data_IF_599451437064
#
_entry.id   IF_599451437064
#
_cell.length_a   1.000
_cell.length_b   1.000
_cell.length_c   1.000
_cell.angle_alpha   90.00
_cell.angle_beta   90.00
_cell.angle_gamma   90.00
#
_symmetry.space_group_name_H-M   'P 1'
#
loop_
_entity.id
_entity.type
_entity.pdbx_description
1 polymer ?
#
# COMPACT_ATOMS: atom_id res chain seq x y z
N UNK A 1 -9.17 -4.78 -1.86
CA UNK A 1 -8.53 -3.60 -0.54
C UNK A 1 -8.20 -4.77 0.55
N UNK A 2 -6.75 -5.03 0.65
CA UNK A 2 -6.36 -5.83 1.49
C UNK A 2 -4.84 -5.68 1.39
N UNK A 3 -4.00 -6.74 2.60
CA UNK A 3 -2.59 -7.65 1.98
C UNK A 3 -2.86 -8.37 1.03
N UNK A 4 -1.70 -8.23 0.10
CA UNK A 4 -1.56 -9.10 -1.44
C UNK A 4 -0.04 -9.76 -0.82
N UNK A 5 0.33 -9.61 0.07
CA UNK A 5 2.02 -9.90 0.18
C UNK A 5 2.63 -10.30 -1.10
N UNK A 6 3.05 -8.88 -1.69
CA UNK A 6 3.58 -8.82 -3.00
C UNK A 6 4.12 -7.01 -2.97
N UNK A 7 5.65 -6.65 -2.47
CA UNK A 7 5.65 -5.67 -2.29
C UNK A 7 6.10 -4.90 -3.79
N UNK A 8 5.29 -3.57 -3.93
CA UNK A 8 5.08 -2.66 -4.63
C UNK A 8 6.53 -2.15 -5.35
N UNK A 9 7.79 -2.12 -4.73
CA UNK A 9 8.89 -2.06 -5.74
C UNK A 9 9.55 -3.21 -6.36
N UNK A 10 9.20 -4.56 -6.17
CA UNK A 10 9.67 -5.24 -7.08
C UNK A 10 9.33 -5.49 -8.21
N UNK A 11 10.19 -5.94 -9.05
CA UNK A 11 9.39 -5.26 -10.68
C UNK A 11 9.28 -6.60 -11.58
N UNK A 12 8.69 -7.26 -12.21
CA UNK A 12 8.27 -8.49 -12.56
C UNK A 12 7.77 -9.42 -11.79
N UNK A 13 7.21 -8.80 -10.94
CA UNK A 13 6.36 -9.60 -9.44
C UNK A 13 4.78 -9.35 -9.49
N UNK A 14 4.16 -9.59 -8.64
CA UNK A 14 2.74 -9.92 -8.17
C UNK A 14 2.32 -8.23 -8.60
N UNK A 15 2.98 -6.98 -8.01
CA UNK A 15 2.04 -5.61 -8.29
C UNK A 15 2.02 -5.48 -10.03
N UNK A 16 3.69 -5.81 -10.82
CA UNK A 16 3.25 -5.60 -11.88
C UNK A 16 2.55 -6.30 -12.68
N UNK A 17 2.00 -7.12 -11.85
CA UNK A 17 1.12 -8.54 -12.99
C UNK A 17 -0.25 -8.45 -12.83
N UNK A 18 -0.43 -7.55 -11.64
CA UNK A 18 -1.91 -6.84 -11.10
C UNK A 18 -2.43 -5.79 -12.17
N UNK A 19 -1.33 -4.65 -12.31
CA UNK A 19 -1.32 -3.58 -13.03
C UNK A 19 -1.19 -3.76 -14.20
N UNK A 20 -0.65 -4.74 -15.25
CA UNK A 20 -0.85 -5.04 -16.24
C UNK A 20 -1.85 -6.14 -17.02
N UNK A 21 -2.76 -6.25 -15.62
CA UNK A 21 -4.00 -6.40 -15.82
C UNK A 21 -5.15 -5.78 -15.86
N UNK A 22 -4.66 -4.62 -16.03
CA UNK A 22 -5.65 -3.46 -16.45
C UNK A 22 -6.96 -3.01 -14.59
N UNK A 23 -5.76 -3.61 -13.72
CA UNK A 23 -6.19 -2.88 -12.12
C UNK A 23 -5.44 -1.91 -12.11
N UNK A 24 -6.03 -0.78 -11.35
CA UNK A 24 -5.64 0.62 -10.93
C UNK A 24 -5.30 0.17 -9.61
N UNK A 25 -3.94 0.96 -8.97
CA UNK A 25 -3.29 1.50 -8.20
C UNK A 25 -4.62 2.65 -7.05
N UNK A 26 -4.87 2.80 -6.37
CA UNK A 26 -5.45 3.91 -5.78
C UNK A 26 -4.33 4.91 -4.73
N UNK A 27 -3.06 4.37 -4.81
CA UNK A 27 -2.07 4.51 -4.35
C UNK A 27 -1.17 5.56 -5.77
N UNK A 28 -1.01 5.00 -6.77
CA UNK A 28 -0.56 5.65 -7.94
C UNK A 28 -1.61 6.76 -8.10
N UNK A 29 -2.66 6.68 -8.43
CA UNK A 29 -4.04 7.39 -9.01
C UNK A 29 -4.29 8.58 -8.00
N UNK A 30 -3.69 8.37 -6.77
CA UNK A 30 -3.79 9.74 -5.69
C UNK A 30 -3.31 10.69 -6.26
N UNK A 31 -4.35 12.14 -5.82
CA UNK A 31 -3.60 13.21 -6.04
C UNK A 31 -2.84 13.80 -4.95
N UNK A 32 -2.84 13.18 -3.41
CA UNK A 32 -2.20 13.95 -2.50
C UNK A 32 -2.15 12.64 -1.71
N UNK A 33 -0.52 11.81 -1.33
CA UNK A 33 0.02 10.76 -0.75
C UNK A 33 0.61 11.02 0.46
N UNK A 34 0.01 10.61 1.33
CA UNK A 34 0.90 10.69 2.86
C UNK A 34 1.32 8.99 3.39
N UNK A 35 2.40 8.99 3.40
CA UNK A 35 3.23 7.56 3.57
C UNK A 35 2.94 6.94 2.35
N UNK A 36 3.81 5.89 2.43
CA UNK A 36 3.78 4.88 1.64
C UNK A 36 4.39 3.27 1.91
N UNK A 37 4.52 2.86 2.86
CA UNK A 37 4.84 2.16 3.51
C UNK A 37 3.51 1.43 4.35
N UNK A 38 3.28 -0.36 4.06
CA UNK A 38 2.25 -0.46 4.82
C UNK A 38 2.77 -1.15 6.18
N UNK A 39 4.43 -1.63 5.87
CA UNK A 39 4.31 -2.70 6.98
C UNK A 39 6.10 -2.27 7.35
N UNK A 40 6.22 -1.81 8.55
CA UNK A 40 7.93 -1.73 8.82
C UNK A 40 8.82 -3.03 8.40
N UNK A 41 10.37 -2.90 8.33
CA UNK A 41 10.60 -3.45 8.48
C UNK A 41 11.06 -4.56 9.36
N UNK A 42 11.18 -6.10 8.83
CA UNK A 42 11.59 -7.08 9.69
C UNK A 42 10.75 -7.57 10.48
N UNK A 43 9.47 -7.60 9.78
CA UNK A 43 8.06 -8.18 10.90
C UNK A 43 7.89 -9.64 10.07
N UNK A 44 7.18 -10.59 10.48
CA UNK A 44 6.88 -12.01 10.11
C UNK A 44 6.59 -12.32 8.97
N UNK A 45 7.15 -13.04 8.30
CA UNK A 45 7.43 -13.71 6.65
C UNK A 45 8.11 -12.67 6.04
N UNK A 46 8.34 -11.46 6.83
CA UNK A 46 10.02 -10.87 5.64
C UNK A 46 10.84 -10.16 6.52
N UNK A 47 11.30 -11.36 8.00
CA UNK A 47 12.57 -10.67 8.50
C UNK A 47 13.64 -10.31 7.92
N UNK A 48 13.83 -10.48 6.75
CA UNK A 48 14.99 -9.66 6.41
C UNK A 48 15.34 -8.65 5.74
N UNK A 49 13.96 -8.27 5.35
CA UNK A 49 13.83 -6.61 4.93
C UNK A 49 14.07 -5.79 5.63
N UNK A 50 15.26 -5.01 5.11
CA UNK A 50 15.95 -3.54 5.96
C UNK A 50 14.74 -2.85 5.40
N UNK A 51 14.00 -2.56 4.23
CA UNK A 51 13.16 -1.54 4.26
C UNK A 51 11.86 -1.60 4.37
N UNK A 52 10.75 -1.20 5.01
CA UNK A 52 9.40 -0.93 5.00
C UNK A 52 8.90 -1.24 3.73
N UNK A 53 7.72 -1.87 3.68
CA UNK A 53 7.43 -2.70 2.37
C UNK A 53 5.78 -1.87 2.43
N UNK A 54 5.11 -1.52 0.83
CA UNK A 54 3.65 -1.90 0.53
C UNK A 54 3.16 -2.97 0.01
N UNK A 55 2.61 -3.83 1.06
CA UNK A 55 2.19 -5.18 0.37
C UNK A 55 0.47 -4.83 0.70
N UNK A 56 0.12 -4.01 1.12
CA UNK A 56 -1.61 -4.08 1.23
C UNK A 56 -2.13 -2.28 -0.16
N UNK A 57 -3.45 -3.24 -0.62
CA UNK A 57 -3.25 -2.20 -1.38
C UNK A 57 -4.50 -2.07 -1.48
N UNK A 58 -5.45 -1.23 -2.05
CA UNK A 58 -6.17 -0.36 -3.04
C UNK A 58 -7.01 -0.69 -4.07
N UNK A 59 -7.01 -1.69 -5.17
CA UNK A 59 -6.92 -1.69 -6.31
C UNK A 59 -8.54 -1.15 -6.69
N UNK A 60 -8.62 -1.00 -7.79
CA UNK A 60 -10.03 -0.91 -8.63
C UNK A 60 -9.70 -1.55 -10.00
N UNK A 61 -10.86 -1.92 -10.67
CA UNK A 61 -10.99 -2.38 -12.14
C UNK A 61 -11.53 -1.44 -12.89
N UNK A 62 -12.07 0.16 -12.56
CA UNK A 62 -11.77 0.74 -13.24
C UNK A 62 -10.94 2.67 -12.83
N UNK A 63 -10.60 3.62 -13.63
CA UNK A 63 -9.88 4.56 -13.01
C UNK A 63 -10.50 5.03 -11.86
N UNK A 64 -10.12 5.26 -11.16
CA UNK A 64 -10.90 6.37 -9.57
C UNK A 64 -10.10 7.66 -9.38
N UNK A 65 -10.65 8.84 -9.33
CA UNK A 65 -10.12 10.19 -9.03
C UNK A 65 -9.97 9.63 -7.42
N UNK A 66 -8.89 9.26 -7.06
CA UNK A 66 -8.10 9.34 -5.37
C UNK A 66 -7.91 10.58 -5.21
N UNK A 67 -8.45 11.57 -4.30
CA UNK A 67 -7.96 12.95 -3.68
C UNK A 67 -7.14 12.30 -3.00
N UNK A 68 -6.86 11.63 -1.96
CA UNK A 68 -5.88 11.64 -1.19
C UNK A 68 -5.85 9.93 -0.90
N UNK A 69 -4.61 9.11 -0.37
CA UNK A 69 -3.99 8.14 -0.16
C UNK A 69 -3.20 8.33 1.39
N UNK A 70 -3.71 7.97 2.28
CA UNK A 70 -3.26 8.33 3.92
C UNK A 70 -2.70 6.40 4.35
N UNK A 71 -1.42 6.48 4.59
CA UNK A 71 -1.35 5.20 5.72
C UNK A 71 -1.87 6.50 7.16
N UNK A 72 -2.41 4.83 7.74
CA UNK A 72 -2.98 5.38 9.16
C UNK A 72 -2.31 4.07 10.11
N UNK A 73 -2.14 4.40 11.02
CA UNK A 73 -1.42 4.08 12.78
C UNK A 73 -0.65 3.05 12.61
N UNK A 74 0.47 4.06 12.28
CA UNK A 74 1.99 4.16 11.61
C UNK A 74 3.00 4.44 12.88
N UNK A 75 2.14 5.02 13.65
CA UNK A 75 3.01 5.89 15.09
C UNK A 75 3.47 7.02 14.74
N UNK A 76 2.89 8.10 13.57
CA UNK A 76 3.34 9.07 13.72
C UNK A 76 1.88 9.67 13.89
N UNK A 77 1.00 9.79 13.96
CA UNK A 77 -0.56 10.61 14.12
C UNK A 77 -1.22 9.71 15.33
N UNK A 78 -1.25 8.46 14.61
CA UNK A 78 -2.45 7.43 15.61
C UNK A 78 -1.30 6.59 16.19
N UNK A 79 -1.41 6.04 17.41
CA UNK A 79 -1.04 4.66 18.02
C UNK A 79 -1.31 3.64 16.71
N UNK A 80 0.44 2.83 16.51
CA UNK A 80 0.30 1.78 16.51
C UNK A 80 -0.44 0.80 16.93
N UNK A 81 -1.30 -0.25 16.03
CA UNK A 81 -2.38 -1.09 16.41
C UNK A 81 -1.92 -2.26 15.75
N UNK A 82 -1.27 -2.71 14.90
CA UNK A 82 -0.81 -3.83 14.15
C UNK A 82 0.52 -4.32 13.95
N UNK A 83 1.60 -5.19 13.12
CA UNK A 83 2.80 -4.86 12.94
C UNK A 83 2.10 -4.44 10.61
N UNK A 84 1.13 -4.72 10.58
CA UNK A 84 0.65 -3.80 9.58
C UNK A 84 0.22 -2.34 10.05
N UNK A 85 0.22 -1.28 9.20
CA UNK A 85 -0.20 0.25 9.19
C UNK A 85 -1.48 -0.30 7.94
N UNK A 86 -2.52 0.38 8.61
CA UNK A 86 -3.46 0.76 7.57
C UNK A 86 -3.65 1.88 6.36
N UNK A 87 -3.97 1.74 5.50
CA UNK A 87 -4.47 2.45 4.18
C UNK A 87 -6.31 3.06 4.68
N UNK A 88 -5.80 4.45 4.09
CA UNK A 88 -7.34 4.82 3.60
C UNK A 88 -7.25 5.58 2.57
N UNK A 89 -8.55 5.93 1.62
CA UNK A 89 -8.55 6.18 0.57
C UNK A 89 -9.69 7.08 0.59
N UNK A 90 -9.71 8.38 -0.19
CA UNK A 90 -10.79 9.14 -0.64
C UNK A 90 -10.72 9.72 -1.98
N UNK A 91 -12.00 9.35 -2.24
CA UNK A 91 -12.37 9.41 -3.77
C UNK A 91 -13.43 10.86 -3.69
N UNK A 92 -12.95 11.53 -5.17
CA UNK A 92 -13.89 12.80 -5.12
C UNK A 92 -14.78 12.28 -6.28
#
# INVERSE_FOLDING_TARGET
>A
MGDFNNPADIRKEGYDLITQSGWHDAYADAAVREGSATVPPAIDGWQKSKLPLRIDYIFSNRPQAAARYEIKFDGNKQPCVSDHYGVAVIYS
#
